data_IF_741253716905
#
_entry.id   IF_741253716905
#
_cell.length_a   1.000
_cell.length_b   1.000
_cell.length_c   1.000
_cell.angle_alpha   90.00
_cell.angle_beta   90.00
_cell.angle_gamma   90.00
#
_symmetry.space_group_name_H-M   'P 1'
#
loop_
_entity.id
_entity.type
_entity.pdbx_description
1 polymer ?
#
# COMPACT_ATOMS: atom_id res chain seq x y z
N UNK A 1 -52.94 -24.81 -8.68
CA UNK A 1 -52.46 -24.76 -7.79
C UNK A 1 -51.31 -25.92 -7.80
N UNK A 2 -49.90 -25.05 -8.39
CA UNK A 2 -48.82 -25.83 -8.81
C UNK A 2 -47.41 -25.64 -8.63
N UNK A 3 -46.81 -26.26 -7.18
CA UNK A 3 -45.53 -25.87 -6.53
C UNK A 3 -44.30 -25.37 -7.71
N UNK A 4 -43.56 -24.36 -7.68
CA UNK A 4 -42.98 -23.78 -7.99
C UNK A 4 -41.64 -24.64 -7.26
N UNK A 5 -40.75 -25.20 -7.32
CA UNK A 5 -39.93 -25.92 -6.75
C UNK A 5 -38.02 -24.92 -6.73
N UNK A 6 -37.72 -24.87 -5.90
CA UNK A 6 -36.37 -24.37 -5.24
C UNK A 6 -35.49 -24.54 -6.29
N UNK A 7 -35.19 -25.23 -7.19
CA UNK A 7 -34.28 -25.98 -8.37
C UNK A 7 -34.31 -24.85 -9.42
N UNK A 8 -35.56 -24.35 -9.66
CA UNK A 8 -35.15 -23.20 -10.96
C UNK A 8 -34.54 -21.71 -10.80
N UNK A 9 -34.34 -21.64 -9.13
CA UNK A 9 -33.93 -20.16 -9.22
C UNK A 9 -32.10 -20.63 -9.46
N UNK A 10 -31.68 -21.68 -9.00
CA UNK A 10 -29.73 -21.86 -9.60
C UNK A 10 -29.73 -21.69 -10.99
N UNK A 11 -30.68 -22.41 -11.44
CA UNK A 11 -30.25 -22.37 -13.18
C UNK A 11 -30.34 -21.41 -14.07
N UNK A 12 -30.96 -20.39 -13.89
CA UNK A 12 -31.16 -19.28 -14.18
C UNK A 12 -29.67 -18.10 -14.22
N UNK A 13 -29.30 -18.22 -13.24
CA UNK A 13 -28.38 -17.43 -12.24
C UNK A 13 -26.96 -18.10 -13.45
N UNK A 14 -26.41 -18.97 -14.40
CA UNK A 14 -25.43 -19.38 -14.40
C UNK A 14 -25.58 -18.73 -16.52
N UNK A 15 -26.46 -18.40 -16.91
CA UNK A 15 -26.69 -17.86 -18.03
C UNK A 15 -27.00 -16.29 -18.80
N UNK A 16 -25.35 -15.97 -18.39
CA UNK A 16 -24.90 -14.51 -19.19
C UNK A 16 -23.92 -14.58 -20.12
N UNK A 17 -24.77 -14.60 -21.32
CA UNK A 17 -23.44 -15.56 -22.49
C UNK A 17 -23.53 -13.43 -22.96
N UNK A 18 -22.00 -13.43 -22.68
CA UNK A 18 -21.37 -12.15 -22.96
C UNK A 18 -21.46 -12.23 -24.70
N UNK A 19 -22.23 -11.19 -25.56
CA UNK A 19 -22.11 -11.10 -26.38
C UNK A 19 -20.80 -9.85 -26.84
N UNK A 20 -19.66 -10.61 -27.86
CA UNK A 20 -18.91 -10.03 -27.93
C UNK A 20 -18.96 -9.17 -28.95
N UNK A 21 -19.84 -7.99 -29.30
CA UNK A 21 -19.34 -7.35 -30.72
C UNK A 21 -18.05 -7.14 -31.34
N UNK A 22 -17.63 -8.35 -32.68
CA UNK A 22 -16.77 -7.98 -33.49
C UNK A 22 -17.06 -6.62 -34.08
N UNK A 23 -15.44 -5.94 -33.67
CA UNK A 23 -15.38 -4.48 -34.62
C UNK A 23 -14.30 -4.94 -34.91
N UNK A 24 -14.14 -5.15 -36.52
CA UNK A 24 -13.07 -5.29 -37.51
C UNK A 24 -12.87 -3.93 -37.82
N UNK A 25 -11.70 -3.74 -37.37
CA UNK A 25 -10.48 -2.83 -38.32
C UNK A 25 -9.43 -3.66 -39.06
N UNK A 26 -10.01 -2.83 -40.56
CA UNK A 26 -8.85 -2.80 -41.37
C UNK A 26 -7.42 -2.43 -41.04
N UNK A 27 -6.89 -2.87 -41.08
CA UNK A 27 -5.19 -2.97 -41.33
C UNK A 27 -4.74 -2.90 -42.17
N UNK A 28 -4.24 -1.96 -43.29
CA UNK A 28 -4.09 -2.26 -44.63
C UNK A 28 -2.59 -1.66 -44.91
N UNK A 29 -1.95 -2.88 -44.78
CA UNK A 29 -0.19 -3.27 -44.74
C UNK A 29 0.11 -2.32 -46.20
N UNK A 30 1.21 -1.31 -45.60
CA UNK A 30 2.20 -0.73 -47.09
C UNK A 30 3.35 -1.12 -46.88
N UNK A 31 3.93 -2.02 -47.25
CA UNK A 31 5.19 -2.36 -46.85
C UNK A 31 6.07 -1.45 -48.50
N UNK A 32 7.24 -0.65 -47.60
CA UNK A 32 8.34 0.18 -48.84
C UNK A 32 9.08 -1.01 -48.37
N UNK A 33 9.86 -1.17 -49.06
CA UNK A 33 11.83 -1.88 -49.14
C UNK A 33 12.03 -0.76 -49.31
N UNK A 34 12.80 -0.63 -48.38
CA UNK A 34 14.68 0.32 -48.88
C UNK A 34 15.65 -0.51 -48.49
N UNK A 35 16.50 -1.07 -49.49
CA UNK A 35 17.83 -1.85 -49.11
C UNK A 35 18.57 -0.17 -48.86
N UNK A 36 19.36 -0.09 -48.09
CA UNK A 36 20.53 0.20 -47.79
C UNK A 36 21.91 -0.41 -47.29
N UNK A 37 22.63 -0.25 -48.14
CA UNK A 37 24.29 -0.72 -47.44
C UNK A 37 24.91 -0.18 -45.96
N UNK A 38 25.37 -1.23 -45.84
CA UNK A 38 26.54 -0.82 -44.71
C UNK A 38 27.28 0.19 -43.62
N UNK A 39 27.21 0.28 -42.47
CA UNK A 39 28.23 0.33 -41.44
C UNK A 39 28.56 -0.17 -40.81
N UNK A 40 29.23 -1.01 -40.06
CA UNK A 40 29.41 -1.12 -38.59
C UNK A 40 30.57 -0.03 -38.13
N UNK A 41 29.47 0.60 -37.03
CA UNK A 41 30.34 1.39 -35.84
C UNK A 41 30.31 0.39 -34.49
N UNK A 42 31.48 -0.31 -34.06
CA UNK A 42 31.25 -0.62 -32.61
C UNK A 42 31.38 0.72 -31.73
N UNK A 43 30.16 1.30 -30.96
CA UNK A 43 30.69 2.46 -29.63
C UNK A 43 30.08 1.22 -28.80
N UNK A 44 31.10 0.63 -27.85
CA UNK A 44 31.23 0.74 -26.67
C UNK A 44 31.05 2.08 -25.73
N UNK A 45 29.33 1.92 -24.94
CA UNK A 45 28.86 2.68 -24.02
C UNK A 45 28.67 1.65 -23.10
N UNK A 46 29.64 1.77 -21.81
CA UNK A 46 29.13 1.51 -20.45
C UNK A 46 28.21 2.11 -19.62
N UNK A 47 26.57 1.65 -19.95
CA UNK A 47 25.73 2.19 -19.01
C UNK A 47 24.59 1.42 -18.46
N UNK A 48 24.77 1.79 -16.68
CA UNK A 48 24.28 0.94 -16.22
C UNK A 48 22.98 0.58 -16.42
N UNK A 49 22.07 -0.70 -16.98
CA UNK A 49 20.92 -0.51 -16.68
C UNK A 49 19.94 -0.74 -15.50
N UNK A 50 18.96 -0.35 -15.84
CA UNK A 50 18.23 -0.38 -14.65
C UNK A 50 17.18 -2.48 -14.87
N UNK A 51 17.31 -2.79 -13.97
CA UNK A 51 16.78 -4.47 -14.29
C UNK A 51 15.23 -4.40 -14.72
N UNK A 52 15.25 -4.47 -16.62
CA UNK A 52 14.21 -4.81 -16.84
C UNK A 52 14.58 -6.63 -16.71
N UNK A 53 13.71 -7.21 -16.48
CA UNK A 53 13.70 -8.72 -15.91
C UNK A 53 13.06 -9.49 -17.34
N UNK A 54 13.93 -9.85 -18.42
CA UNK A 54 13.12 -10.17 -19.23
C UNK A 54 12.04 -11.72 -18.45
N UNK A 55 11.25 -11.96 -19.71
CA UNK A 55 10.13 -13.22 -19.19
C UNK A 55 10.71 -14.42 -19.19
N UNK A 56 11.21 -15.01 -17.10
CA UNK A 56 12.02 -15.92 -17.06
C UNK A 56 11.21 -17.31 -17.49
N UNK A 57 11.81 -18.27 -18.06
CA UNK A 57 12.11 -19.39 -18.15
C UNK A 57 12.10 -20.17 -17.06
N UNK A 58 10.96 -21.05 -16.84
CA UNK A 58 10.70 -21.52 -15.55
C UNK A 58 12.20 -22.66 -15.14
N UNK A 59 12.42 -21.84 -13.81
CA UNK A 59 13.66 -22.81 -13.45
C UNK A 59 13.01 -23.40 -11.56
N UNK A 60 13.50 -24.69 -11.48
CA UNK A 60 13.08 -25.61 -11.05
C UNK A 60 13.36 -25.26 -9.60
N UNK A 61 14.86 -24.36 -9.55
CA UNK A 61 15.04 -23.55 -8.09
C UNK A 61 14.25 -22.45 -7.74
N UNK A 62 13.98 -22.94 -6.29
CA UNK A 62 13.34 -22.26 -4.94
C UNK A 62 13.21 -20.91 -4.83
N UNK A 63 14.45 -20.12 -5.32
CA UNK A 63 14.93 -18.59 -5.60
C UNK A 63 13.36 -18.10 -6.21
N UNK A 64 12.92 -18.56 -7.25
CA UNK A 64 11.77 -17.90 -8.08
C UNK A 64 10.78 -17.73 -7.57
N UNK A 65 10.21 -18.67 -6.88
CA UNK A 65 9.41 -18.70 -5.75
C UNK A 65 9.39 -17.73 -4.65
N UNK A 66 10.23 -17.52 -4.05
CA UNK A 66 10.67 -16.53 -3.03
C UNK A 66 11.02 -15.08 -3.15
N UNK A 67 11.27 -15.13 -4.22
CA UNK A 67 11.22 -13.98 -5.69
C UNK A 67 9.90 -13.66 -5.55
N UNK A 68 9.06 -14.38 -6.31
CA UNK A 68 7.91 -14.11 -6.29
C UNK A 68 6.54 -13.76 -5.32
N UNK A 69 7.36 -14.46 -3.86
CA UNK A 69 6.48 -14.62 -2.81
C UNK A 69 6.71 -12.86 -2.35
N UNK A 70 7.98 -12.84 -2.49
CA UNK A 70 8.18 -11.44 -1.57
C UNK A 70 7.58 -9.74 -2.54
N UNK A 71 7.82 -10.17 -4.35
CA UNK A 71 7.04 -9.22 -4.97
C UNK A 71 5.20 -9.16 -4.79
N UNK A 72 4.74 -11.08 -4.74
CA UNK A 72 3.12 -10.48 -4.01
C UNK A 72 2.82 -10.18 -2.70
N UNK A 73 3.74 -9.89 -1.64
CA UNK A 73 3.85 -9.57 -0.61
C UNK A 73 3.89 -7.60 -0.95
N UNK A 74 4.07 -7.23 -1.52
CA UNK A 74 4.37 -5.90 -1.86
C UNK A 74 5.15 -5.26 -0.79
N UNK A 75 7.10 -5.14 -0.98
CA UNK A 75 7.48 -5.11 0.72
C UNK A 75 7.17 -3.81 1.22
N UNK A 76 7.33 -2.72 0.34
CA UNK A 76 7.30 -1.10 0.84
C UNK A 76 6.05 -1.55 2.10
N UNK A 77 4.81 -1.77 1.94
CA UNK A 77 3.42 -1.80 2.47
C UNK A 77 4.07 -2.78 4.25
N UNK A 78 5.07 -4.03 3.67
CA UNK A 78 5.21 -4.99 5.21
C UNK A 78 6.20 -3.82 5.56
N UNK A 79 7.21 -3.07 5.09
CA UNK A 79 8.49 -2.17 5.51
C UNK A 79 7.64 -1.02 6.76
N UNK A 80 6.34 -0.41 5.88
CA UNK A 80 5.45 0.36 6.73
C UNK A 80 4.54 -0.18 7.77
N UNK A 81 4.18 -1.33 7.68
CA UNK A 81 3.73 -1.56 8.71
C UNK A 81 4.61 -2.22 9.61
N UNK A 82 5.68 -2.19 9.22
CA UNK A 82 6.21 -3.26 10.94
C UNK A 82 6.93 -1.97 11.13
N UNK A 83 7.50 -1.09 10.69
CA UNK A 83 7.89 0.59 11.55
C UNK A 83 6.98 1.65 12.04
N UNK A 84 5.68 1.54 11.57
CA UNK A 84 4.51 2.30 12.22
C UNK A 84 4.49 1.38 13.65
N UNK A 85 4.24 0.24 13.57
CA UNK A 85 4.03 -0.35 14.69
C UNK A 85 5.18 -0.29 15.78
N UNK A 86 6.68 -0.42 15.40
CA UNK A 86 7.76 -0.15 16.38
C UNK A 86 7.31 1.51 16.93
N UNK A 87 7.20 2.37 15.97
CA UNK A 87 7.29 3.65 16.04
C UNK A 87 6.40 4.22 16.84
N UNK A 88 4.54 3.47 16.84
CA UNK A 88 3.75 3.90 17.62
C UNK A 88 4.04 2.80 18.83
N UNK A 89 4.45 2.00 19.36
CA UNK A 89 4.94 1.52 20.42
C UNK A 89 5.76 1.97 21.41
N UNK A 90 6.76 2.69 20.96
CA UNK A 90 7.41 3.47 21.22
C UNK A 90 7.26 5.17 22.22
N UNK A 91 5.77 4.85 21.47
CA UNK A 91 4.81 6.13 21.99
C UNK A 91 4.74 5.74 23.25
N UNK A 92 4.04 4.52 23.60
CA UNK A 92 4.06 3.48 24.66
C UNK A 92 4.74 4.06 25.92
N UNK A 93 6.22 3.54 25.58
CA UNK A 93 7.16 4.12 26.80
C UNK A 93 7.17 5.20 27.49
N UNK A 94 7.28 5.13 28.78
CA UNK A 94 7.32 6.18 29.69
C UNK A 94 8.90 6.50 30.28
N UNK A 95 8.78 5.31 30.59
CA UNK A 95 10.74 5.18 31.49
C UNK A 95 11.02 3.94 30.50
N UNK A 96 12.86 4.09 30.44
CA UNK A 96 13.98 3.15 29.78
C UNK A 96 13.67 1.68 30.67
N UNK A 97 12.82 1.46 31.82
CA UNK A 97 12.77 0.18 32.40
C UNK A 97 11.82 -0.36 31.85
N UNK A 98 10.30 0.14 30.58
CA UNK A 98 9.35 -0.16 29.82
C UNK A 98 10.01 -1.08 28.54
N UNK A 99 11.61 -0.95 28.35
CA UNK A 99 12.39 -1.29 26.97
C UNK A 99 12.82 -3.07 27.89
N UNK A 100 11.62 -3.83 28.07
CA UNK A 100 12.25 -4.53 28.87
C UNK A 100 11.79 -6.35 27.70
N UNK A 101 11.96 -7.35 28.05
CA UNK A 101 12.01 -8.78 27.35
C UNK A 101 9.94 -8.70 26.51
N UNK A 102 9.34 -8.25 27.51
CA UNK A 102 7.82 -8.17 27.63
C UNK A 102 7.69 -7.10 26.79
N UNK A 103 7.99 -6.03 26.43
CA UNK A 103 7.88 -5.09 25.39
C UNK A 103 8.47 -5.51 24.05
N UNK A 104 9.10 -6.29 24.05
CA UNK A 104 9.96 -6.76 21.99
C UNK A 104 8.62 -8.17 22.01
N UNK A 105 8.42 -8.98 23.35
CA UNK A 105 7.81 -9.85 22.63
C UNK A 105 6.10 -9.16 22.16
N UNK A 106 5.87 -8.14 22.89
CA UNK A 106 4.76 -7.55 22.69
C UNK A 106 4.29 -7.16 21.23
N UNK A 107 5.48 -5.81 20.90
CA UNK A 107 5.54 -5.70 19.62
C UNK A 107 6.10 -6.43 18.77
N UNK A 108 6.82 -7.71 18.88
CA UNK A 108 7.01 -8.63 17.66
C UNK A 108 5.69 -9.76 17.41
N UNK A 109 4.85 -9.77 18.56
CA UNK A 109 3.77 -10.49 18.37
C UNK A 109 2.48 -9.50 17.41
N UNK A 110 2.70 -8.47 17.73
CA UNK A 110 1.85 -7.27 17.13
C UNK A 110 2.39 -6.76 15.38
N UNK A 111 3.57 -7.31 15.38
CA UNK A 111 4.06 -6.86 13.93
C UNK A 111 3.25 -8.26 13.12
N UNK A 112 3.97 -9.40 13.82
CA UNK A 112 3.48 -10.81 12.87
C UNK A 112 2.22 -11.03 12.33
N UNK A 113 1.31 -10.54 14.00
CA UNK A 113 0.12 -10.34 13.20
C UNK A 113 -0.73 -9.74 12.19
N UNK A 114 -0.01 -8.75 12.14
CA UNK A 114 -0.25 -7.32 11.02
C UNK A 114 0.41 -7.66 10.32
N UNK A 115 1.22 -8.00 10.00
CA UNK A 115 2.08 -8.34 8.68
C UNK A 115 1.41 -9.94 7.89
N UNK A 116 0.93 -10.57 8.80
CA UNK A 116 0.15 -11.81 7.87
C UNK A 116 -1.12 -11.27 7.14
N UNK A 117 -1.80 -10.38 8.02
CA UNK A 117 -2.89 -9.51 7.99
C UNK A 117 -2.87 -9.12 6.70
N UNK A 118 -1.68 -7.71 6.47
CA UNK A 118 -1.31 -7.33 5.26
C UNK A 118 -0.72 -8.11 3.96
N UNK A 119 -0.20 -9.32 4.57
CA UNK A 119 -0.23 -10.10 2.99
C UNK A 119 -1.56 -10.74 2.83
N UNK A 120 -2.93 -10.76 3.37
CA UNK A 120 -3.76 -11.22 3.12
C UNK A 120 -4.29 -10.12 2.09
N UNK A 121 -4.40 -8.50 3.01
CA UNK A 121 -5.34 -7.44 2.19
C UNK A 121 -4.46 -7.22 0.55
N UNK A 122 -3.54 -7.56 0.42
CA UNK A 122 -2.39 -6.79 -1.20
C UNK A 122 -2.63 -8.04 -1.37
N UNK A 123 -2.71 -9.04 -1.19
CA UNK A 123 -3.03 -10.68 -2.14
C UNK A 123 -4.18 -10.74 -2.72
N UNK A 124 -5.22 -10.38 -1.75
CA UNK A 124 -7.15 -10.21 -2.06
C UNK A 124 -7.23 -9.25 -2.72
N UNK A 125 -6.05 -8.24 -3.03
CA UNK A 125 -6.29 -7.02 -3.94
C UNK A 125 -5.85 -7.46 -5.26
N UNK A 126 -4.87 -7.78 -5.44
CA UNK A 126 -4.22 -9.10 -6.50
C UNK A 126 -5.01 -9.72 -7.38
N UNK A 127 -5.82 -10.73 -6.52
CA UNK A 127 -6.79 -12.31 -7.17
C UNK A 127 -7.69 -11.20 -7.27
N UNK A 128 -8.46 -10.42 -7.21
CA UNK A 128 -9.39 -9.17 -8.04
C UNK A 128 -9.10 -8.33 -8.66
N UNK A 129 -7.72 -8.53 -9.01
CA UNK A 129 -7.06 -7.58 -9.95
C UNK A 129 -6.00 -7.59 -11.01
N UNK A 130 -6.34 -8.90 -10.96
CA UNK A 130 -5.35 -9.80 -11.93
C UNK A 130 -5.45 -8.87 -13.65
N UNK A 131 -6.51 -8.53 -13.97
CA UNK A 131 -6.77 -8.16 -15.58
C UNK A 131 -5.80 -6.71 -15.55
N UNK A 132 -6.38 -5.98 -14.42
CA UNK A 132 -6.14 -4.53 -14.30
C UNK A 132 -4.72 -4.39 -14.15
N UNK A 133 -3.82 -5.09 -12.76
CA UNK A 133 -2.89 -5.30 -13.05
C UNK A 133 -1.48 -5.86 -14.34
N UNK A 134 -1.98 -6.63 -14.74
CA UNK A 134 -1.69 -6.96 -16.70
C UNK A 134 -1.34 -5.44 -17.11
N UNK A 135 -2.25 -4.53 -16.74
CA UNK A 135 -1.96 -2.91 -17.51
C UNK A 135 -1.11 -2.43 -16.80
N UNK A 136 -1.33 -2.33 -15.74
CA UNK A 136 -0.67 -1.24 -14.61
C UNK A 136 0.48 -1.84 -13.85
N UNK A 137 0.57 -3.00 -13.26
CA UNK A 137 1.88 -3.80 -12.34
C UNK A 137 2.11 -5.53 -13.41
N UNK A 138 2.20 -5.38 -14.43
CA UNK A 138 2.52 -6.94 -15.23
C UNK A 138 3.57 -7.88 -14.41
N UNK A 139 4.77 -7.16 -13.34
CA UNK A 139 5.12 -8.21 -12.34
C UNK A 139 4.76 -8.36 -11.27
N UNK A 140 3.89 -8.39 -11.09
CA UNK A 140 3.24 -9.11 -10.18
C UNK A 140 2.95 -10.24 -10.46
N UNK A 141 3.25 -11.10 -9.50
CA UNK A 141 2.89 -12.73 -9.48
C UNK A 141 1.64 -13.07 -10.12
N UNK A 142 0.43 -12.86 -9.65
CA UNK A 142 -0.70 -13.19 -10.29
C UNK A 142 -0.73 -12.48 -11.78
N UNK A 143 -0.31 -11.20 -12.09
CA UNK A 143 -0.30 -10.43 -13.57
C UNK A 143 0.76 -11.42 -14.21
N UNK A 144 1.47 -11.69 -14.05
CA UNK A 144 2.65 -12.36 -15.14
C UNK A 144 2.88 -13.52 -15.02
N UNK A 145 1.42 -14.63 -14.45
CA UNK A 145 0.95 -16.04 -14.46
C UNK A 145 1.90 -16.68 -13.68
N UNK A 146 3.08 -16.16 -12.87
CA UNK A 146 4.03 -16.86 -11.71
C UNK A 146 3.29 -17.52 -11.29
N UNK A 147 2.02 -16.84 -10.33
CA UNK A 147 1.50 -17.22 -9.51
C UNK A 147 0.30 -17.76 -10.12
N UNK A 148 -0.57 -19.32 -10.03
CA UNK A 148 -1.69 -19.50 -10.29
C UNK A 148 -2.98 -18.89 -9.27
N UNK A 149 -3.79 -18.75 -9.63
CA UNK A 149 -4.90 -18.23 -9.00
C UNK A 149 -5.37 -19.09 -7.68
N UNK A 150 -5.23 -20.47 -7.81
CA UNK A 150 -5.10 -21.25 -6.44
C UNK A 150 -3.98 -20.97 -5.69
N UNK A 151 -2.88 -20.71 -6.28
CA UNK A 151 -1.80 -20.48 -5.27
C UNK A 151 -1.90 -18.83 -4.79
N UNK A 152 -2.24 -17.99 -5.26
CA UNK A 152 -2.77 -17.01 -4.79
C UNK A 152 -4.05 -16.42 -3.43
N UNK A 153 -5.17 -17.64 -3.65
CA UNK A 153 -6.09 -17.64 -3.34
C UNK A 153 -5.23 -18.48 -1.55
N UNK A 154 -4.98 -19.59 -1.58
CA UNK A 154 -4.00 -20.98 -0.64
C UNK A 154 -3.41 -19.37 -0.12
N UNK A 155 -3.02 -18.76 -0.38
CA UNK A 155 -1.91 -17.62 0.27
C UNK A 155 -2.90 -16.37 0.99
N UNK A 156 -3.45 -15.95 0.58
CA UNK A 156 -4.44 -15.19 0.72
C UNK A 156 -5.41 -15.60 2.48
N UNK A 157 -5.83 -16.76 2.41
CA UNK A 157 -6.35 -17.86 3.42
C UNK A 157 -5.59 -18.23 3.91
N UNK A 158 -4.39 -18.43 4.17
CA UNK A 158 -3.50 -19.17 5.11
C UNK A 158 -3.27 -18.38 6.00
N UNK A 159 -2.79 -17.30 5.07
CA UNK A 159 -2.06 -15.72 6.44
C UNK A 159 -3.26 -14.83 7.03
N UNK A 160 -4.57 -14.88 6.27
CA UNK A 160 -5.65 -14.71 7.46
C UNK A 160 -6.20 -15.59 8.42
N UNK A 161 -6.02 -16.95 8.24
CA UNK A 161 -5.97 -17.55 9.38
C UNK A 161 -5.16 -17.29 10.76
N UNK A 162 -4.00 -17.63 9.70
CA UNK A 162 -2.91 -17.26 10.83
C UNK A 162 -2.91 -15.95 11.58
N UNK A 163 -3.27 -15.14 10.95
CA UNK A 163 -3.19 -13.54 11.86
C UNK A 163 -4.27 -13.30 12.86
N UNK A 164 -5.26 -13.95 12.12
CA UNK A 164 -6.57 -14.14 13.38
C UNK A 164 -6.45 -15.38 14.55
N UNK A 165 -5.63 -16.34 14.36
CA UNK A 165 -4.87 -17.30 15.41
C UNK A 165 -4.06 -16.51 16.20
N UNK A 166 -2.99 -15.93 15.39
CA UNK A 166 -1.87 -15.31 16.52
C UNK A 166 -2.69 -14.12 17.04
N UNK A 167 -3.27 -13.56 16.57
CA UNK A 167 -4.27 -12.56 17.61
C UNK A 167 -5.39 -12.85 18.61
N UNK A 168 -5.67 -13.72 18.39
CA UNK A 168 -6.48 -14.78 19.69
C UNK A 168 -5.82 -15.53 20.93
N UNK A 169 -4.48 -16.03 20.56
CA UNK A 169 -3.48 -16.73 21.11
C UNK A 169 -2.65 -15.35 21.89
N UNK A 170 -2.57 -14.16 21.31
CA UNK A 170 -2.22 -13.26 22.38
C UNK A 170 -3.13 -12.81 23.14
N UNK A 171 -4.33 -12.77 23.03
CA UNK A 171 -5.59 -12.58 23.65
C UNK A 171 -5.51 -10.98 23.99
N UNK A 172 -5.06 -10.06 22.74
CA UNK A 172 -5.12 -8.78 23.03
C UNK A 172 -6.43 -8.28 22.55
N UNK A 173 -7.61 -7.43 23.19
CA UNK A 173 -8.51 -7.07 22.69
C UNK A 173 -8.27 -6.07 21.36
N UNK A 174 -7.55 -5.13 21.86
CA UNK A 174 -7.21 -3.89 20.66
C UNK A 174 -6.57 -4.17 19.30
N UNK A 175 -5.40 -5.30 19.38
CA UNK A 175 -5.13 -6.33 18.27
C UNK A 175 -6.11 -6.95 17.36
N UNK A 176 -6.99 -7.74 18.34
CA UNK A 176 -7.97 -8.69 17.66
C UNK A 176 -8.94 -7.79 16.76
N UNK A 177 -9.27 -6.60 17.68
CA UNK A 177 -10.11 -5.26 17.09
C UNK A 177 -9.28 -4.49 15.27
N UNK A 178 -7.61 -4.57 15.57
CA UNK A 178 -7.24 -4.24 14.25
C UNK A 178 -7.52 -5.07 13.43
N UNK A 179 -7.07 -5.86 13.45
CA UNK A 179 -7.27 -7.20 12.72
C UNK A 179 -8.61 -7.10 12.21
N UNK A 180 -9.58 -6.89 12.63
CA UNK A 180 -11.30 -7.40 12.55
C UNK A 180 -11.58 -6.07 11.39
N UNK A 181 -11.11 -5.53 11.71
CA UNK A 181 -11.41 -3.47 10.91
C UNK A 181 -10.39 -4.17 9.70
N UNK A 182 -9.14 -4.02 10.00
CA UNK A 182 -8.61 -4.17 8.29
C UNK A 182 -9.01 -5.07 7.80
N UNK A 183 -9.50 -6.51 8.22
CA UNK A 183 -10.19 -7.67 7.38
C UNK A 183 -11.17 -6.87 6.59
N UNK A 184 -11.91 -6.59 7.38
CA UNK A 184 -13.32 -6.13 6.64
C UNK A 184 -13.18 -4.95 6.07
N UNK A 185 -12.12 -3.88 6.04
CA UNK A 185 -12.01 -2.72 5.70
C UNK A 185 -11.40 -3.48 4.18
N UNK A 186 -10.43 -4.39 4.19
CA UNK A 186 -9.68 -4.80 3.04
C UNK A 186 -10.61 -5.67 1.88
N UNK A 187 -11.22 -6.70 2.77
CA UNK A 187 -12.44 -7.43 1.96
C UNK A 187 -13.26 -6.24 0.84
N UNK A 188 -14.13 -5.57 1.36
CA UNK A 188 -15.07 -4.86 1.20
C UNK A 188 -14.10 -3.93 0.06
N UNK A 189 -13.25 -3.41 -0.07
CA UNK A 189 -12.64 -2.86 -0.89
C UNK A 189 -11.90 -3.44 -1.97
N UNK A 190 -11.49 -5.04 -1.74
CA UNK A 190 -11.30 -5.60 -2.94
C UNK A 190 -12.18 -6.65 -3.43
N UNK A 191 -12.86 -7.24 -2.91
CA UNK A 191 -13.72 -7.98 -3.76
C UNK A 191 -15.20 -7.37 -4.28
N UNK A 192 -15.27 -8.07 -5.40
CA UNK A 192 -16.13 -8.11 -6.46
C UNK A 192 -17.76 -8.45 -6.41
N UNK A 193 -18.27 -8.29 -5.06
CA UNK A 193 -20.07 -8.25 -5.01
C UNK A 193 -20.79 -7.11 -5.22
N UNK A 194 -21.99 -7.68 -4.66
CA UNK A 194 -23.21 -6.21 -4.82
C UNK A 194 -22.85 -5.36 -3.37
N UNK A 195 -22.54 -4.33 -3.69
CA UNK A 195 -22.05 -2.95 -2.56
C UNK A 195 -20.91 -3.01 -1.92
N UNK A 196 -19.86 -4.07 -2.85
CA UNK A 196 -18.70 -3.92 -2.19
C UNK A 196 -18.21 -3.71 -3.45
N UNK A 197 -16.45 -4.09 -3.59
CA UNK A 197 -15.30 -3.09 -4.45
C UNK A 197 -14.92 -1.75 -4.33
N UNK A 198 -15.57 -1.40 -3.23
CA UNK A 198 -15.50 0.41 -2.94
C UNK A 198 -13.93 0.91 -2.98
N UNK A 199 -12.96 0.45 -3.69
CA UNK A 199 -11.57 0.86 -4.54
C UNK A 199 -12.42 1.35 -5.96
N UNK A 200 -13.65 1.43 -6.30
CA UNK A 200 -14.38 2.21 -7.57
C UNK A 200 -14.33 3.50 -7.54
N UNK A 201 -14.85 3.83 -5.76
CA UNK A 201 -14.97 5.31 -5.74
C UNK A 201 -13.99 5.88 -4.78
N UNK A 202 -13.49 6.99 -5.44
CA UNK A 202 -12.38 7.51 -4.69
C UNK A 202 -12.12 7.65 -3.61
N UNK A 203 -13.46 8.45 -3.09
CA UNK A 203 -13.28 8.95 -1.87
C UNK A 203 -13.47 7.65 -1.04
N UNK A 204 -14.37 6.80 -0.93
CA UNK A 204 -14.45 5.33 -0.17
C UNK A 204 -12.99 4.73 -0.01
N UNK A 205 -12.62 4.54 -0.84
CA UNK A 205 -11.19 3.87 -1.26
C UNK A 205 -9.98 5.13 -0.56
N UNK A 206 -9.92 6.05 -0.51
CA UNK A 206 -9.81 7.27 0.34
C UNK A 206 -9.38 6.85 2.00
N UNK A 207 -10.90 6.88 2.17
CA UNK A 207 -11.39 6.70 3.64
C UNK A 207 -11.15 4.92 3.94
N UNK A 208 -11.11 4.11 3.25
CA UNK A 208 -10.67 3.05 3.76
C UNK A 208 -9.09 2.78 3.82
N UNK A 209 -8.51 3.17 2.94
CA UNK A 209 -6.89 3.61 3.71
C UNK A 209 -6.21 4.08 4.57
N UNK A 210 -7.23 5.40 4.85
CA UNK A 210 -7.15 6.30 5.75
C UNK A 210 -7.52 6.09 7.10
N UNK A 211 -8.70 5.08 7.30
CA UNK A 211 -9.15 4.05 8.49
C UNK A 211 -8.13 3.51 8.84
N UNK A 212 -7.32 2.49 8.05
CA UNK A 212 -6.57 1.36 8.42
C UNK A 212 -5.53 2.05 8.72
N UNK A 213 -4.75 3.14 8.15
CA UNK A 213 -3.48 3.16 7.95
C UNK A 213 -2.89 4.92 9.14
N UNK A 214 -3.91 5.62 9.18
CA UNK A 214 -3.47 6.45 10.04
C UNK A 214 -4.44 6.43 11.30
N UNK A 215 -6.00 5.13 11.80
CA UNK A 215 -6.14 5.55 12.54
C UNK A 215 -5.89 4.27 13.25
N UNK A 216 -6.53 2.96 12.81
CA UNK A 216 -6.05 1.93 13.24
C UNK A 216 -5.07 1.78 13.82
N UNK A 217 -4.06 1.53 12.54
CA UNK A 217 -2.73 1.87 12.99
C UNK A 217 -2.19 2.37 14.15
N UNK A 218 -2.49 3.46 14.42
CA UNK A 218 -2.07 4.32 15.54
C UNK A 218 -2.31 4.02 16.23
N UNK A 219 -3.77 4.14 16.71
CA UNK A 219 -4.90 3.88 17.91
C UNK A 219 -4.66 2.44 18.51
N UNK A 220 -4.66 1.11 17.71
CA UNK A 220 -5.52 0.01 18.13
C UNK A 220 -3.34 -0.60 19.06
N UNK A 221 -2.47 -0.40 17.79
CA UNK A 221 -1.49 -0.67 18.44
C UNK A 221 -1.04 -0.37 19.84
N UNK A 222 -0.36 1.40 19.56
CA UNK A 222 -1.00 1.53 20.87
C UNK A 222 -1.36 1.50 21.76
N UNK A 223 -2.77 1.04 21.98
CA UNK A 223 -3.60 0.36 23.06
C UNK A 223 -3.19 -0.93 23.35
N UNK A 224 -2.78 -1.68 21.93
CA UNK A 224 -2.21 -3.16 22.37
C UNK A 224 -0.94 -2.91 23.50
N UNK A 225 -0.05 -1.60 23.55
CA UNK A 225 1.20 -1.77 24.15
C UNK A 225 0.69 -1.15 25.65
N UNK A 226 -0.14 -0.55 25.92
CA UNK A 226 -0.54 0.04 26.93
C UNK A 226 -1.61 -1.00 27.54
N UNK A 227 -2.78 -1.55 27.44
CA UNK A 227 -3.82 -1.93 27.84
C UNK A 227 -3.04 -3.54 28.09
N UNK A 228 -2.28 -4.32 26.88
CA UNK A 228 -2.15 -5.51 27.38
C UNK A 228 -0.90 -5.82 27.67
N UNK A 229 0.44 -5.01 26.75
CA UNK A 229 1.49 -5.25 27.47
C UNK A 229 1.71 -4.59 28.80
N UNK A 230 1.88 -3.29 29.05
CA UNK A 230 2.01 -2.29 30.15
C UNK A 230 0.92 -2.49 31.25
N UNK A 231 -0.53 -3.36 30.82
CA UNK A 231 -1.63 -3.34 31.53
C UNK A 231 -1.82 -1.95 32.60
N UNK A 232 -1.59 -1.01 31.91
CA UNK A 232 -1.74 0.74 32.32
C UNK A 232 -3.13 1.04 31.55
N UNK A 233 -4.13 1.95 31.87
CA UNK A 233 -5.48 2.74 31.20
C UNK A 233 -4.94 3.09 30.07
N UNK A 234 -6.01 2.86 28.93
CA UNK A 234 -5.91 3.94 27.89
C UNK A 234 -5.71 5.55 27.97
N UNK A 235 -4.76 5.66 28.31
CA UNK A 235 -4.78 7.63 28.09
C UNK A 235 -3.99 7.57 26.43
N UNK A 236 -4.85 8.93 25.90
CA UNK A 236 -4.32 9.44 24.43
C UNK A 236 -3.59 10.44 25.11
N UNK A 237 -1.91 10.02 24.54
CA UNK A 237 -0.76 11.52 24.72
C UNK A 237 -0.91 11.91 23.72
N UNK A 238 -0.44 14.15 23.77
CA UNK A 238 -0.08 14.51 23.04
C UNK A 238 0.29 14.07 21.71
N UNK A 239 1.57 13.25 21.86
CA UNK A 239 2.26 12.50 20.85
C UNK A 239 1.77 11.86 19.72
N UNK A 240 0.77 10.95 20.47
CA UNK A 240 0.08 10.14 20.20
C UNK A 240 -1.28 10.90 18.80
N UNK A 241 -1.77 12.03 19.58
CA UNK A 241 -2.91 12.68 18.37
C UNK A 241 -2.10 13.36 17.72
N UNK A 242 -0.84 13.51 17.78
CA UNK A 242 0.06 14.56 16.76
C UNK A 242 0.60 13.32 15.91
N UNK A 243 0.78 12.33 15.61
CA UNK A 243 1.09 10.71 14.87
C UNK A 243 -0.31 10.60 14.10
N UNK A 244 -1.49 10.44 14.90
CA UNK A 244 -2.49 9.98 14.13
C UNK A 244 -2.73 11.14 12.81
N UNK A 245 -2.66 12.24 13.58
CA UNK A 245 -3.03 13.87 12.70
C UNK A 245 -2.15 13.66 11.45
N UNK A 246 -0.59 13.39 11.79
CA UNK A 246 0.19 13.71 10.77
C UNK A 246 -0.01 12.67 10.03
N UNK A 247 -0.19 11.03 10.15
CA UNK A 247 0.16 10.36 9.24
C UNK A 247 -1.30 10.07 8.33
N UNK A 248 -2.37 10.97 9.14
CA UNK A 248 -3.64 11.46 8.04
C UNK A 248 -3.42 11.26 6.90
N UNK A 249 -2.57 12.36 7.09
CA UNK A 249 -1.70 13.31 5.82
C UNK A 249 -1.21 12.21 4.83
N UNK A 250 -0.48 12.08 5.16
CA UNK A 250 0.64 10.42 4.63
C UNK A 250 -0.14 9.34 4.11
N UNK A 251 -1.49 9.48 4.97
CA UNK A 251 -2.60 8.04 4.41
C UNK A 251 -2.87 8.71 2.98
N UNK A 252 -3.75 9.61 3.29
CA UNK A 252 -4.21 10.56 2.32
C UNK A 252 -3.71 10.64 0.74
N UNK A 253 -2.24 10.92 1.04
CA UNK A 253 -1.45 11.09 0.00
C UNK A 253 -0.88 9.99 -0.45
N UNK A 254 -0.78 8.40 0.52
CA UNK A 254 -0.37 7.66 -0.23
C UNK A 254 -1.68 7.14 -1.34
N UNK A 255 -2.76 6.95 -0.61
CA UNK A 255 -4.17 6.94 -1.07
C UNK A 255 -4.09 7.73 -2.73
N UNK A 256 -3.96 8.93 -2.94
CA UNK A 256 -4.05 9.53 -4.12
C UNK A 256 -2.89 9.10 -4.83
N UNK A 257 -1.99 9.58 -4.57
CA UNK A 257 -0.72 9.14 -5.36
C UNK A 257 -0.25 7.47 -5.91
N UNK A 258 -0.44 6.77 -5.31
CA UNK A 258 -0.72 5.31 -5.63
C UNK A 258 -1.59 5.10 -7.15
N UNK A 259 -2.33 6.26 -7.29
CA UNK A 259 -3.53 5.90 -8.49
C UNK A 259 -2.58 6.92 -9.62
N UNK A 260 -1.60 7.27 -9.60
CA UNK A 260 -1.42 8.49 -10.35
C UNK A 260 -0.37 7.56 -11.49
N UNK A 261 0.16 6.24 -11.17
CA UNK A 261 1.02 5.45 -12.31
C UNK A 261 -0.13 4.59 -12.70
N UNK A 262 -1.38 4.55 -12.08
CA UNK A 262 -1.97 3.02 -12.71
C UNK A 262 -2.87 3.79 -13.41
N UNK A 263 -3.58 5.11 -13.85
CA UNK A 263 -4.17 5.82 -14.87
C UNK A 263 -4.78 5.54 -15.62
N UNK A 264 -3.55 4.29 -16.76
CA UNK A 264 -3.92 3.35 -17.95
C UNK A 264 -4.99 2.73 -17.58
N UNK A 265 -4.45 1.51 -16.93
CA UNK A 265 -5.80 0.73 -16.04
C UNK A 265 -6.88 1.51 -15.56
N UNK A 266 -7.17 2.33 -14.70
CA UNK A 266 -8.15 2.85 -14.22
C UNK A 266 -9.07 3.19 -14.89
N UNK A 267 -8.64 3.94 -15.67
CA UNK A 267 -9.66 4.17 -17.03
C UNK A 267 -10.06 2.71 -17.96
N UNK A 268 -9.50 2.17 -18.49
CA UNK A 268 -9.87 1.19 -19.24
C UNK A 268 -10.75 0.13 -18.47
N UNK A 269 -10.86 0.22 -16.81
CA UNK A 269 -11.56 -1.17 -16.29
C UNK A 269 -12.41 0.08 -15.54
N UNK A 270 -12.81 1.41 -15.72
CA UNK A 270 -14.28 2.36 -15.34
C UNK A 270 -13.81 2.40 -13.82
N UNK A 271 -12.43 2.12 -13.44
CA UNK A 271 -12.45 2.35 -11.99
C UNK A 271 -11.58 4.58 -12.39
N UNK A 272 -13.06 4.85 -11.29
CA UNK A 272 -12.92 6.36 -10.67
C UNK A 272 -12.29 7.31 -10.06
N UNK A 273 -10.63 7.39 -9.89
CA UNK A 273 -9.94 7.57 -9.12
C UNK A 273 -10.29 9.08 -9.48
N UNK A 274 -9.28 9.62 -8.33
CA UNK A 274 -9.19 11.10 -8.43
C UNK A 274 -8.09 11.60 -9.60
N UNK A 275 -7.59 10.61 -9.71
CA UNK A 275 -6.12 10.98 -10.95
C UNK A 275 -7.05 10.67 -12.24
N UNK A 276 -8.01 9.84 -12.62
CA UNK A 276 -8.49 9.58 -13.60
C UNK A 276 -9.98 11.03 -13.67
N UNK A 277 -10.37 11.18 -12.35
CA UNK A 277 -11.39 12.86 -12.54
C UNK A 277 -10.60 14.20 -12.73
N UNK A 278 -9.33 14.22 -12.04
CA UNK A 278 -8.64 16.03 -11.74
C UNK A 278 -7.64 15.79 -12.62
N UNK A 279 -6.80 14.42 -13.34
CA UNK A 279 -5.37 14.34 -14.10
C UNK A 279 -4.29 14.13 -13.62
N UNK A 280 -3.53 14.15 -13.94
CA UNK A 280 -2.46 13.55 -13.20
C UNK A 280 -2.14 14.45 -12.57
N UNK A 281 -1.13 15.17 -13.86
CA UNK A 281 -0.67 16.42 -13.08
C UNK A 281 -1.20 17.48 -11.66
N UNK A 282 -2.37 17.78 -11.65
CA UNK A 282 -3.47 18.20 -10.39
C UNK A 282 -3.41 17.32 -9.63
N UNK A 283 -3.47 15.98 -9.44
CA UNK A 283 -3.30 15.14 -7.96
C UNK A 283 -1.69 15.27 -7.83
N UNK A 284 -1.11 15.10 -8.48
CA UNK A 284 0.40 14.59 -8.23
C UNK A 284 1.11 16.40 -7.59
N UNK A 285 0.51 17.40 -7.58
CA UNK A 285 0.56 18.71 -6.79
C UNK A 285 0.43 18.93 -5.62
N UNK A 286 -1.41 18.30 -6.07
CA UNK A 286 -2.26 18.08 -4.36
C UNK A 286 -1.35 17.23 -3.50
N UNK A 287 -0.93 16.24 -4.04
CA UNK A 287 -0.50 15.39 -2.68
C UNK A 287 0.94 15.88 -2.01
N UNK A 288 2.20 16.60 -3.27
CA UNK A 288 3.25 17.41 -2.73
C UNK A 288 2.57 18.68 -2.06
N UNK A 289 1.64 19.16 -1.91
CA UNK A 289 1.37 20.37 -0.59
C UNK A 289 1.01 20.03 0.16
N UNK A 290 0.02 18.99 0.40
CA UNK A 290 -0.66 18.59 1.31
C UNK A 290 0.51 17.94 2.17
N UNK A 291 1.40 17.70 1.86
CA UNK A 291 2.96 16.74 2.81
C UNK A 291 3.77 17.94 3.20
N UNK A 292 3.81 18.89 2.33
CA UNK A 292 4.40 19.93 2.35
C UNK A 292 3.81 21.13 3.50
N UNK A 293 2.65 20.99 3.72
CA UNK A 293 2.08 21.72 4.27
C UNK A 293 1.87 20.82 5.75
N UNK A 294 1.72 19.54 6.00
CA UNK A 294 2.23 18.81 7.05
C UNK A 294 3.41 18.50 7.63
N UNK A 295 4.16 18.91 6.87
CA UNK A 295 5.74 19.56 7.18
C UNK A 295 5.85 20.71 7.88
N UNK A 296 5.30 21.80 7.35
CA UNK A 296 5.18 23.22 7.68
C UNK A 296 4.61 23.24 9.17
N UNK A 297 3.39 22.73 9.45
CA UNK A 297 2.96 22.76 10.59
C UNK A 297 3.50 21.65 11.67
N UNK A 298 3.94 20.65 10.94
CA UNK A 298 4.84 20.03 12.17
C UNK A 298 6.24 20.42 12.74
N UNK A 299 6.57 21.33 11.59
CA UNK A 299 7.63 22.31 12.25
C UNK A 299 7.62 23.11 13.34
N UNK A 300 6.14 24.15 13.13
CA UNK A 300 5.35 24.79 13.73
C UNK A 300 5.25 24.11 15.25
N UNK A 301 4.56 22.89 14.94
CA UNK A 301 4.58 22.22 16.32
C UNK A 301 5.69 21.94 17.35
N UNK A 302 6.65 21.13 16.72
CA UNK A 302 8.28 21.09 17.05
C UNK A 302 8.81 22.36 17.54
N UNK A 303 8.73 23.64 16.87
CA UNK A 303 9.02 25.08 17.61
C UNK A 303 8.69 25.23 19.05
N UNK A 304 7.19 24.53 19.04
CA UNK A 304 6.51 24.97 20.45
C UNK A 304 6.38 24.27 21.30
N UNK A 305 7.26 23.14 21.17
CA UNK A 305 8.07 21.76 22.59
C UNK A 305 9.16 22.71 23.49
N UNK A 306 8.23 22.28 24.41
CA UNK A 306 9.30 22.32 26.01
C UNK A 306 10.51 21.64 25.94
N UNK A 307 10.78 20.75 25.66
CA UNK A 307 11.90 19.73 25.68
C UNK A 307 12.84 20.26 24.37
N UNK A 308 14.09 20.78 24.82
CA UNK A 308 15.22 21.52 23.79
C UNK A 308 15.39 20.26 22.53
N UNK A 309 16.07 19.26 22.80
CA UNK A 309 16.23 18.27 21.75
C UNK A 309 14.77 17.61 20.77
N UNK A 310 13.97 17.24 21.58
CA UNK A 310 12.55 17.21 20.57
C UNK A 310 12.45 18.20 19.92
N UNK A 311 12.58 19.29 19.98
CA UNK A 311 12.73 20.51 19.45
C UNK A 311 12.93 20.69 18.17
N UNK A 312 14.77 20.68 18.20
CA UNK A 312 15.92 20.80 17.68
C UNK A 312 15.54 19.50 16.09
N UNK A 313 15.13 18.01 16.97
CA UNK A 313 14.68 16.86 16.05
C UNK A 313 13.23 17.39 15.49
N UNK A 314 12.10 17.29 15.43
CA UNK A 314 11.37 18.18 14.98
C UNK A 314 11.55 18.98 14.01
N UNK A 315 12.19 20.05 14.08
CA UNK A 315 12.25 21.75 13.10
C UNK A 315 13.08 20.99 12.17
N UNK A 316 14.41 20.42 12.49
CA UNK A 316 14.86 20.25 11.92
C UNK A 316 14.89 18.82 10.42
N UNK A 317 14.32 17.50 11.72
CA UNK A 317 14.07 16.86 10.75
C UNK A 317 12.81 16.82 9.44
N UNK A 318 11.57 17.70 10.02
CA UNK A 318 10.71 18.11 9.24
C UNK A 318 10.82 19.15 7.90
N UNK A 319 11.44 20.44 8.65
CA UNK A 319 12.59 20.68 7.09
C UNK A 319 13.44 20.41 6.53
N UNK A 320 14.20 19.29 6.91
CA UNK A 320 14.49 18.57 5.47
C UNK A 320 14.13 17.79 5.22
N UNK A 321 13.21 16.85 5.33
CA UNK A 321 12.12 16.24 4.96
C UNK A 321 11.14 17.06 3.98
N UNK A 322 10.98 18.18 4.42
CA UNK A 322 10.42 19.19 3.48
C UNK A 322 11.38 19.81 1.77
N UNK A 323 12.17 20.26 2.39
CA UNK A 323 13.32 20.56 1.07
C UNK A 323 13.79 19.39 0.30
N UNK A 324 13.70 18.05 0.75
CA UNK A 324 14.01 16.84 0.22
C UNK A 324 13.23 16.53 -0.95
N UNK A 325 11.48 16.69 -0.52
CA UNK A 325 10.79 16.29 -1.00
C UNK A 325 10.34 17.75 -2.23
N UNK A 326 10.76 18.48 -1.77
CA UNK A 326 10.44 19.76 -2.97
C UNK A 326 11.22 19.33 -4.13
N UNK A 327 12.24 19.40 -3.60
CA UNK A 327 13.68 18.88 -4.79
C UNK A 327 12.98 17.70 -5.56
N UNK A 328 12.72 16.50 -4.91
CA UNK A 328 12.18 15.83 -5.85
C UNK A 328 11.28 15.83 -6.69
N UNK A 329 10.19 16.53 -6.48
CA UNK A 329 8.95 16.93 -6.82
C UNK A 329 9.19 17.97 -7.88
N UNK A 330 10.19 18.81 -7.91
CA UNK A 330 9.93 19.75 -9.28
C UNK A 330 11.16 18.72 -10.48
N UNK A 331 11.95 17.90 -9.62
CA UNK A 331 12.53 16.98 -11.29
C UNK A 331 11.84 16.04 -11.68
N UNK A 332 10.71 15.61 -11.15
CA UNK A 332 9.68 14.87 -11.86
C UNK A 332 9.11 14.84 -13.22
N UNK A 333 9.45 13.90 -14.23
CA UNK A 333 8.77 14.08 -15.12
C UNK A 333 7.62 13.63 -14.98
N UNK A 334 6.37 14.11 -15.49
CA UNK A 334 5.04 13.45 -14.76
C UNK A 334 4.95 13.20 -16.43
N UNK A 335 5.41 13.22 -17.62
CA UNK A 335 4.95 12.39 -18.72
C UNK A 335 5.22 10.64 -18.70
N UNK A 336 6.20 10.69 -17.81
CA UNK A 336 7.43 9.10 -17.36
C UNK A 336 6.64 8.38 -16.28
N UNK A 337 5.83 6.86 -16.71
CA UNK A 337 5.18 6.64 -15.92
C UNK A 337 6.96 5.49 -15.08
N UNK A 338 7.21 5.33 -15.28
CA UNK A 338 9.03 5.01 -14.29
C UNK A 338 9.23 6.24 -13.41
N UNK A 339 9.12 7.50 -13.72
CA UNK A 339 9.71 8.97 -12.82
C UNK A 339 8.67 8.97 -11.78
N UNK A 340 6.94 8.82 -12.29
CA UNK A 340 6.39 8.56 -10.99
C UNK A 340 6.13 7.61 -10.23
N UNK A 341 6.27 6.45 -10.69
CA UNK A 341 6.38 5.28 -9.76
C UNK A 341 7.46 5.58 -9.14
N UNK A 342 8.84 5.83 -9.68
CA UNK A 342 10.24 6.01 -8.69
C UNK A 342 9.68 7.06 -7.92
N UNK A 343 8.92 8.33 -7.85
CA UNK A 343 8.70 9.50 -7.30
C UNK A 343 7.72 8.42 -6.13
N UNK A 344 6.32 7.73 -6.40
CA UNK A 344 5.94 6.92 -5.21
C UNK A 344 6.09 6.51 -4.64
N UNK A 345 7.64 5.81 -4.72
CA UNK A 345 8.70 4.92 -4.64
C UNK A 345 9.62 5.78 -2.85
N UNK A 346 10.02 6.90 -3.61
CA UNK A 346 10.30 8.13 -2.73
C UNK A 346 9.07 8.51 -1.32
N UNK A 347 8.16 8.60 -1.82
CA UNK A 347 6.93 8.87 -0.61
C UNK A 347 7.13 7.63 0.25
N UNK A 348 7.16 6.61 0.09
CA UNK A 348 6.82 5.72 1.13
C UNK A 348 8.63 5.84 1.61
N UNK A 349 9.76 6.09 1.22
CA UNK A 349 11.23 6.56 2.01
C UNK A 349 10.82 7.81 3.06
N UNK A 350 9.87 8.86 2.74
CA UNK A 350 9.50 9.33 3.43
C UNK A 350 8.72 9.15 4.95
N UNK A 351 7.95 8.16 4.17
CA UNK A 351 6.54 7.56 5.21
C UNK A 351 7.46 6.75 6.55
N UNK A 352 8.25 6.15 6.14
CA UNK A 352 9.36 5.49 6.62
C UNK A 352 10.54 6.36 8.08
N UNK A 353 11.00 7.52 7.12
CA UNK A 353 11.39 8.43 7.93
C UNK A 353 10.77 9.14 9.49
N UNK A 354 9.90 9.27 8.64
CA UNK A 354 8.54 10.15 9.74
C UNK A 354 8.25 9.07 10.60
N UNK A 355 7.86 8.03 10.20
CA UNK A 355 7.79 6.84 11.90
C UNK A 355 9.24 6.57 12.57
N UNK A 356 10.51 7.04 11.82
CA UNK A 356 11.29 6.98 12.64
C UNK A 356 11.68 8.27 13.59
N UNK A 357 10.91 9.17 13.36
CA UNK A 357 10.55 11.08 13.98
C UNK A 357 9.84 10.72 15.45
N UNK A 358 8.50 10.29 14.61
CA UNK A 358 7.37 10.20 15.48
C UNK A 358 7.35 9.80 17.22
N UNK A 359 8.79 9.07 17.25
CA UNK A 359 9.15 8.24 18.64
C UNK A 359 9.48 9.62 19.81
N UNK A 360 10.08 10.60 18.88
CA UNK A 360 10.93 11.33 19.39
C UNK A 360 10.05 13.15 19.53
N UNK A 361 8.83 12.67 19.47
CA UNK A 361 7.87 13.87 20.05
C UNK A 361 7.41 13.59 21.37
N UNK A 362 7.57 14.44 22.30
CA UNK A 362 7.75 14.80 23.67
C UNK A 362 6.96 15.70 24.17
#
# INVERSE_FOLDING_TARGET
MSGCSSLDILERCYSVRFQCHHVKHHFRSSEKIFQGKGTKVSVNASSGHPLESEPGTFDPNGKNALDAFYRFSRPHTIIGTALSIVSVSLLAVEKISDLSPIFFTGVFQAIAAALMMNIYIVGLNQLYDIEIDKVNKPYLPLASGEFSVATGAMIVISFSIMSFWLGWFVGSWPLILALSISFILGTAYSINLPLLRWKRFALIAAMCILAVRAVIVQLAFYLHMQIHVFKRPPLFSRALIFATAFMSFFSVVIALFKDIPDIDGDMTFGIQSFTVRLGQKRVFWICISLLEIAYGVSTLVGGASLLGWSKYIMVLGHSILALVLWNRANSVDLKSKVAITSCYMFIWKLFYAEYLLIPFIR
#
